data_IF_425590600413
#
_entry.id   IF_425590600413
#
_cell.length_a   1.000
_cell.length_b   1.000
_cell.length_c   1.000
_cell.angle_alpha   90.00
_cell.angle_beta   90.00
_cell.angle_gamma   90.00
#
_symmetry.space_group_name_H-M   'P 1'
#
loop_
_entity.id
_entity.type
_entity.pdbx_description
1 polymer ?
#
# COMPACT_ATOMS: atom_id res chain seq x y z
N UNK A 1 22.48 25.01 13.41
CA UNK A 1 21.19 24.64 13.48
C UNK A 1 21.04 23.88 12.53
N UNK A 2 20.71 22.09 12.48
CA UNK A 2 19.96 21.50 11.58
C UNK A 2 18.61 22.03 11.17
N UNK A 3 18.10 22.25 10.22
CA UNK A 3 16.56 22.60 9.88
C UNK A 3 16.38 20.79 9.84
N UNK A 4 15.18 20.50 11.10
CA UNK A 4 14.85 19.34 10.69
C UNK A 4 13.51 19.92 9.07
N UNK A 5 13.65 18.65 8.40
CA UNK A 5 12.44 19.15 7.31
C UNK A 5 11.35 18.46 7.73
N UNK A 6 11.07 18.51 9.20
CA UNK A 6 10.02 18.09 9.66
C UNK A 6 9.41 19.60 10.14
N UNK A 7 8.25 19.73 10.00
CA UNK A 7 7.09 20.23 10.56
C UNK A 7 6.96 20.60 12.13
N UNK A 8 6.77 21.00 13.25
CA UNK A 8 6.92 21.02 14.56
C UNK A 8 5.74 21.23 14.86
N UNK A 9 4.84 21.81 14.38
CA UNK A 9 3.48 22.50 14.60
C UNK A 9 2.73 21.17 13.93
N UNK A 10 1.42 20.85 14.54
CA UNK A 10 0.29 19.62 13.88
C UNK A 10 0.41 19.16 15.23
N UNK A 11 -0.39 17.73 14.50
CA UNK A 11 -0.65 16.55 15.11
C UNK A 11 0.61 15.60 14.45
N UNK A 12 1.04 14.76 15.12
CA UNK A 12 2.11 13.67 14.47
C UNK A 12 1.08 12.07 14.95
N UNK A 13 0.87 11.53 14.38
CA UNK A 13 0.51 10.43 13.61
C UNK A 13 1.22 8.85 13.54
N UNK A 14 1.08 7.89 14.56
CA UNK A 14 1.77 6.59 14.47
C UNK A 14 0.86 5.70 13.34
N UNK A 15 1.91 5.21 12.52
CA UNK A 15 1.32 4.31 11.40
C UNK A 15 2.38 3.75 10.56
N UNK A 16 1.80 2.47 9.98
CA UNK A 16 2.40 1.72 9.08
C UNK A 16 2.11 1.68 7.50
N UNK A 17 3.16 1.87 7.05
CA UNK A 17 2.74 1.82 5.60
C UNK A 17 2.87 0.80 4.82
N UNK A 18 3.24 -0.32 5.36
CA UNK A 18 3.64 -1.67 4.81
C UNK A 18 3.20 -2.88 5.60
N UNK A 19 2.32 -3.38 4.96
CA UNK A 19 1.89 -4.47 5.43
C UNK A 19 0.82 -5.78 4.97
N UNK A 20 1.67 -6.95 5.22
CA UNK A 20 0.73 -7.88 4.65
C UNK A 20 -0.45 -8.86 5.47
N UNK A 21 -0.72 -9.49 4.49
CA UNK A 21 -2.16 -10.42 5.73
C UNK A 21 -2.32 -11.84 4.47
N UNK A 22 -3.69 -12.24 5.31
CA UNK A 22 -3.98 -13.51 4.44
C UNK A 22 -4.23 -13.54 2.85
N UNK A 23 -4.46 -12.34 2.80
CA UNK A 23 -4.69 -12.01 1.63
C UNK A 23 -3.45 -12.45 0.28
N UNK A 24 -2.40 -11.79 1.09
CA UNK A 24 -1.21 -12.98 0.13
C UNK A 24 -0.28 -13.51 0.86
N UNK A 25 0.87 -13.57 1.70
CA UNK A 25 1.52 -14.19 1.94
C UNK A 25 1.22 -14.03 3.86
N UNK A 26 0.71 -12.80 4.79
CA UNK A 26 0.95 -12.77 6.50
C UNK A 26 0.13 -13.74 6.88
N UNK A 27 0.68 -13.78 7.90
CA UNK A 27 -0.12 -14.84 8.79
C UNK A 27 -1.03 -14.53 9.46
N UNK A 28 -1.97 -13.47 9.33
CA UNK A 28 -3.03 -13.35 10.20
C UNK A 28 -4.26 -12.25 9.40
N UNK A 29 -5.52 -12.36 9.43
CA UNK A 29 -5.90 -11.55 8.65
C UNK A 29 -5.96 -9.99 8.75
N UNK A 30 -6.72 -9.33 7.84
CA UNK A 30 -6.95 -8.09 7.91
C UNK A 30 -7.66 -7.73 9.52
N UNK A 31 -8.69 -8.11 9.80
CA UNK A 31 -8.94 -7.70 10.94
C UNK A 31 -8.05 -8.00 12.31
N UNK A 32 -7.42 -9.07 12.64
CA UNK A 32 -6.58 -9.48 13.75
C UNK A 32 -5.22 -8.57 13.31
N UNK A 33 -5.05 -8.09 12.25
CA UNK A 33 -3.87 -7.04 12.17
C UNK A 33 -4.27 -5.78 12.67
N UNK A 34 -4.99 -5.47 12.23
CA UNK A 34 -5.82 -4.23 12.60
C UNK A 34 -5.95 -3.61 14.17
N UNK A 35 -6.60 -5.07 14.89
CA UNK A 35 -6.75 -4.84 16.33
C UNK A 35 -5.30 -5.04 16.79
N UNK A 36 -4.13 -5.51 16.65
CA UNK A 36 -3.11 -5.96 17.25
C UNK A 36 -2.15 -4.32 16.71
N UNK A 37 -2.45 -3.77 15.52
CA UNK A 37 -2.12 -2.10 15.16
C UNK A 37 -2.58 -1.43 16.63
N UNK A 38 -4.30 -1.09 16.85
CA UNK A 38 -4.71 -0.38 17.53
C UNK A 38 -4.51 -0.18 18.99
N UNK A 39 -4.16 -2.18 19.18
CA UNK A 39 -3.79 -2.21 20.67
C UNK A 39 -2.11 -1.67 21.18
N UNK A 40 -1.43 -1.50 20.18
CA UNK A 40 0.41 -1.11 20.05
C UNK A 40 -0.41 0.48 19.81
N UNK A 41 -1.08 1.17 19.35
CA UNK A 41 -1.29 2.53 19.46
C UNK A 41 -1.21 3.34 18.40
N UNK A 42 -1.32 2.54 17.18
CA UNK A 42 -1.10 2.76 16.29
C UNK A 42 -2.92 3.21 15.18
N UNK A 43 -2.39 4.88 14.11
CA UNK A 43 -3.80 5.31 13.90
C UNK A 43 -3.80 4.97 12.45
N UNK A 44 -3.05 4.74 11.91
CA UNK A 44 -2.87 4.36 10.65
C UNK A 44 -2.55 3.26 9.87
N UNK A 45 -2.82 2.16 9.01
CA UNK A 45 -2.10 1.32 8.24
C UNK A 45 -2.33 1.21 6.82
N UNK A 46 -1.55 1.00 6.17
CA UNK A 46 -1.55 0.61 4.65
C UNK A 46 -1.44 -0.71 4.55
N UNK A 47 -2.56 -1.44 4.00
CA UNK A 47 -2.50 -3.05 3.18
C UNK A 47 -1.75 -2.93 2.10
N UNK A 48 -0.27 -3.66 1.75
CA UNK A 48 0.16 -3.40 0.24
C UNK A 48 0.84 -4.84 0.37
N UNK A 49 -0.24 -5.81 -0.27
CA UNK A 49 -0.62 -7.18 -0.69
C UNK A 49 0.85 -7.09 -1.91
N UNK A 50 1.19 -8.72 -1.56
CA UNK A 50 1.93 -8.93 -3.40
C UNK A 50 1.16 -9.16 -4.28
N UNK A 51 1.02 -7.68 -5.56
CA UNK A 51 0.47 -8.11 -6.51
C UNK A 51 -1.16 -8.25 -6.59
N UNK A 52 -1.49 -7.56 -5.54
CA UNK A 52 -3.10 -7.48 -5.17
C UNK A 52 -3.36 -5.99 -4.30
N UNK A 53 -4.22 -5.71 -4.74
CA UNK A 53 -4.36 -4.44 -4.13
C UNK A 53 -5.86 -4.72 -3.47
N UNK A 54 -6.17 -3.99 -2.44
CA UNK A 54 -7.05 -3.92 -1.57
C UNK A 54 -6.74 -2.75 -0.58
N UNK A 55 -8.06 -2.25 -0.38
CA UNK A 55 -8.56 -0.69 0.52
C UNK A 55 -9.03 -1.55 1.71
N UNK A 56 -9.45 -3.09 1.74
CA UNK A 56 -10.22 -2.91 3.40
C UNK A 56 -10.40 -1.89 3.81
N UNK A 57 -11.69 -0.80 3.31
CA UNK A 57 -12.02 0.20 3.75
C UNK A 57 -13.12 -0.37 5.01
N UNK A 58 -13.86 -1.34 4.91
CA UNK A 58 -14.92 -1.60 6.20
C UNK A 58 -13.93 -1.58 7.44
N UNK A 59 -12.60 -2.03 7.71
CA UNK A 59 -11.57 -1.89 8.43
C UNK A 59 -11.52 -0.13 9.36
N UNK A 60 -12.06 0.45 8.62
CA UNK A 60 -11.68 2.18 8.92
C UNK A 60 -12.32 2.29 10.12
N UNK A 61 -12.22 3.12 11.34
CA UNK A 61 -12.84 3.57 12.11
C UNK A 61 -12.96 4.38 12.67
N UNK A 62 -13.24 5.31 13.65
CA UNK A 62 -13.18 7.19 14.05
C UNK A 62 -11.74 7.09 14.68
N UNK A 63 -10.83 6.06 15.26
CA UNK A 63 -9.55 6.37 15.41
C UNK A 63 -8.47 5.88 14.55
N UNK A 64 -8.75 4.92 13.57
CA UNK A 64 -7.81 4.58 13.18
C UNK A 64 -8.31 4.19 11.33
N UNK A 65 -7.40 4.92 10.56
CA UNK A 65 -7.22 4.96 9.25
C UNK A 65 -7.12 3.48 8.41
N UNK A 66 -7.93 3.16 7.76
CA UNK A 66 -7.18 1.90 6.71
C UNK A 66 -6.60 2.70 4.99
N UNK A 67 -5.41 2.63 4.80
CA UNK A 67 -5.06 3.14 3.11
C UNK A 67 -4.92 1.92 2.49
N UNK A 68 -5.62 2.24 1.36
CA UNK A 68 -5.52 0.84 0.49
C UNK A 68 -3.88 1.11 -0.40
N UNK A 69 -3.96 -0.01 -0.67
CA UNK A 69 -2.14 -0.30 -1.48
C UNK A 69 -2.30 -1.91 -2.19
N UNK A 70 -0.89 -1.73 -2.37
CA UNK A 70 -0.75 -2.98 -2.88
C UNK A 70 0.80 -3.01 -3.30
N UNK A 71 1.63 -3.76 -2.94
CA UNK A 71 3.42 -4.54 -3.17
C UNK A 71 3.59 -4.47 -4.77
N UNK A 72 4.07 -4.36 -5.33
CA UNK A 72 4.49 -4.74 -6.78
C UNK A 72 5.90 -5.22 -6.83
N UNK A 73 6.19 -6.51 -7.45
CA UNK A 73 7.37 -6.69 -7.58
C UNK A 73 7.65 -7.11 -8.96
N UNK A 74 9.13 -6.36 -9.17
CA UNK A 74 9.87 -6.40 -10.48
C UNK A 74 11.22 -7.43 -10.11
N UNK A 75 10.91 -8.52 -10.14
CA UNK A 75 11.70 -9.69 -10.55
C UNK A 75 12.77 -9.85 -11.18
N UNK A 76 13.94 -9.58 -11.39
CA UNK A 76 15.32 -9.97 -12.47
C UNK A 76 15.16 -11.30 -12.10
N UNK A 77 15.98 -11.87 -13.50
CA UNK A 77 16.31 -13.12 -13.37
C UNK A 77 17.63 -13.31 -12.80
N UNK A 78 18.32 -12.40 -12.12
CA UNK A 78 19.61 -12.14 -10.80
C UNK A 78 18.76 -12.47 -9.87
N UNK A 79 18.97 -13.28 -8.93
CA UNK A 79 17.97 -13.19 -7.57
C UNK A 79 18.56 -12.57 -6.79
N UNK A 80 19.45 -11.73 -7.30
CA UNK A 80 19.46 -10.53 -6.34
C UNK A 80 19.28 -9.28 -6.15
N UNK A 81 17.95 -9.04 -7.28
CA UNK A 81 18.13 -7.94 -7.91
C UNK A 81 16.31 -8.23 -7.90
N UNK A 82 15.64 -8.17 -6.80
CA UNK A 82 14.56 -7.81 -6.31
C UNK A 82 14.27 -6.72 -6.20
N UNK A 83 13.26 -5.93 -6.85
CA UNK A 83 12.67 -4.65 -6.52
C UNK A 83 11.66 -4.40 -6.22
N UNK A 84 11.09 -4.66 -4.84
CA UNK A 84 9.59 -4.05 -4.52
C UNK A 84 9.49 -2.51 -4.78
N UNK A 85 8.09 -2.67 -5.09
CA UNK A 85 7.13 -0.92 -4.78
C UNK A 85 5.98 -0.73 -4.33
N UNK A 86 5.49 -0.08 -3.13
CA UNK A 86 4.66 0.31 -2.71
C UNK A 86 3.85 1.31 -4.00
N UNK A 87 2.86 0.88 -4.08
CA UNK A 87 1.20 1.86 -4.32
C UNK A 87 0.73 2.09 -3.24
N UNK A 88 0.41 3.30 -2.62
CA UNK A 88 -0.40 3.32 -1.97
C UNK A 88 -1.25 4.94 -2.55
N UNK A 89 -2.72 4.40 -2.84
CA UNK A 89 -3.64 4.79 -3.46
C UNK A 89 -4.40 5.79 -2.22
N UNK A 90 -4.85 6.91 -2.73
CA UNK A 90 -6.24 7.70 -2.42
C UNK A 90 -7.53 6.85 -1.95
N UNK A 91 -8.08 7.01 -1.27
CA UNK A 91 -9.23 6.71 -1.05
C UNK A 91 -10.09 7.97 -1.45
N UNK A 92 -10.25 7.78 -2.79
CA UNK A 92 -11.10 8.86 -2.75
C UNK A 92 -12.80 9.04 -1.73
N UNK A 93 -12.66 10.01 -1.63
CA UNK A 93 -14.01 10.28 -0.39
C UNK A 93 -14.97 10.36 -1.72
N UNK A 94 -16.13 9.06 -1.52
CA UNK A 94 -17.47 8.88 -1.98
C UNK A 94 -16.69 7.85 -3.57
N UNK A 95 -16.46 7.18 -3.57
CA UNK A 95 -16.31 6.42 -4.47
C UNK A 95 -16.22 6.58 -6.10
N UNK A 96 -15.27 7.59 -6.06
CA UNK A 96 -15.45 7.90 -7.73
C UNK A 96 -14.34 7.44 -8.38
N UNK A 97 -13.32 6.43 -7.56
CA UNK A 97 -12.81 5.29 -8.28
C UNK A 97 -13.61 4.57 -9.63
N UNK A 98 -14.90 4.47 -9.56
CA UNK A 98 -15.92 4.36 -10.09
C UNK A 98 -15.85 5.04 -11.64
N UNK A 99 -15.21 6.43 -11.94
CA UNK A 99 -15.02 7.05 -13.08
C UNK A 99 -13.55 6.43 -13.71
N UNK A 100 -12.97 5.12 -14.11
CA UNK A 100 -12.19 5.10 -15.09
C UNK A 100 -11.02 4.52 -14.81
N UNK A 101 -10.13 4.45 -13.80
CA UNK A 101 -8.78 5.05 -13.81
C UNK A 101 -7.84 4.36 -13.01
N UNK A 102 -8.39 4.04 -11.87
CA UNK A 102 -7.97 3.11 -10.82
C UNK A 102 -8.32 1.87 -10.51
N UNK A 103 -7.08 1.42 -9.67
CA UNK A 103 -7.05 -0.10 -9.43
C UNK A 103 -7.98 -0.27 -8.29
N UNK A 104 -9.05 -1.37 -9.32
CA UNK A 104 -10.61 -1.89 -8.59
C UNK A 104 -9.90 -2.80 -7.00
N UNK A 105 -10.97 -2.85 -6.21
CA UNK A 105 -10.63 -3.57 -4.99
C UNK A 105 -10.21 -5.54 -5.82
N UNK A 106 -9.46 -5.64 -5.09
CA UNK A 106 -9.05 -7.17 -5.62
C UNK A 106 -8.37 -7.32 -6.88
N UNK A 107 -8.22 -6.48 -7.01
CA UNK A 107 -7.37 -6.43 -8.71
C UNK A 107 -5.72 -7.15 -8.26
N UNK A 108 -5.58 -8.11 -9.39
CA UNK A 108 -4.43 -8.26 -9.37
C UNK A 108 -3.70 -8.11 -10.44
N UNK A 109 -1.99 -7.59 -10.26
CA UNK A 109 -0.85 -7.17 -11.21
C UNK A 109 -0.27 -8.64 -11.65
N UNK A 110 0.19 -8.52 -12.53
CA UNK A 110 0.99 -9.86 -12.93
C UNK A 110 2.47 -9.16 -12.31
N UNK A 111 3.48 -10.84 -12.10
CA UNK A 111 4.63 -10.54 -11.36
C UNK A 111 5.19 -9.98 -12.47
N UNK A 112 6.18 -8.71 -12.86
CA UNK A 112 6.77 -8.47 -13.84
C UNK A 112 8.11 -8.65 -13.72
N UNK A 113 9.03 -9.36 -14.71
CA UNK A 113 9.92 -9.91 -14.80
C UNK A 113 11.17 -8.37 -15.09
N UNK A 114 11.40 -8.26 -14.15
CA UNK A 114 12.69 -7.26 -14.82
C UNK A 114 13.82 -7.48 -15.74
N UNK A 115 13.49 -6.75 -16.80
CA UNK A 115 14.40 -6.71 -18.19
C UNK A 115 15.38 -5.92 -18.71
N UNK A 116 14.66 -4.52 -18.12
CA UNK A 116 15.22 -3.31 -17.80
C UNK A 116 14.87 -1.94 -17.15
N UNK A 117 15.26 -0.83 -17.32
CA UNK A 117 14.38 0.25 -16.27
C UNK A 117 13.40 0.38 -16.86
N UNK A 118 13.09 0.22 -18.11
CA UNK A 118 11.65 0.35 -18.46
C UNK A 118 10.27 -0.64 -17.66
N UNK A 119 10.30 -1.61 -17.42
CA UNK A 119 10.26 -2.65 -16.85
C UNK A 119 9.64 -2.18 -15.35
N UNK A 120 10.73 -1.50 -14.37
CA UNK A 120 10.12 -0.76 -13.49
C UNK A 120 9.57 0.59 -13.56
N UNK A 121 9.75 1.21 -14.43
CA UNK A 121 8.96 2.41 -14.76
C UNK A 121 7.95 2.70 -15.16
N UNK A 122 7.39 1.03 -15.96
CA UNK A 122 5.74 0.31 -16.18
C UNK A 122 5.25 0.12 -14.97
N UNK A 123 5.64 -0.63 -13.85
CA UNK A 123 5.34 -0.25 -12.97
C UNK A 123 4.98 0.94 -11.95
N UNK A 124 5.87 1.86 -11.95
CA UNK A 124 5.75 3.02 -11.46
C UNK A 124 4.06 4.00 -12.31
N UNK A 125 4.44 3.88 -13.35
CA UNK A 125 3.55 4.08 -13.99
C UNK A 125 2.21 3.74 -13.78
N UNK A 126 2.02 1.99 -13.23
CA UNK A 126 1.30 1.64 -13.22
C UNK A 126 0.17 2.72 -11.83
N UNK A 127 1.00 2.52 -10.89
CA UNK A 127 0.96 2.98 -9.34
C UNK A 127 0.16 4.41 -9.54
N UNK A 128 1.04 5.28 -10.23
CA UNK A 128 0.50 6.10 -10.76
C UNK A 128 -0.52 6.80 -11.17
N UNK A 129 -1.03 6.11 -12.67
CA UNK A 129 -1.88 6.39 -13.25
C UNK A 129 -3.26 5.83 -12.05
N UNK A 130 -3.42 4.59 -11.24
CA UNK A 130 -4.46 4.06 -10.65
C UNK A 130 -5.05 5.07 -9.19
N UNK A 131 -3.97 6.63 -9.56
CA UNK A 131 -4.44 8.15 -8.37
C UNK A 131 -3.46 7.85 -7.25
#
# INVERSE_FOLDING_TARGET
MRKTGLHTEGNWYKGNLHTHSTNSDGRKTPEEIVRIYREHGYQFLAFTEHEFYTHNRELTGEDFLILPGVELSCNNPDPWRIYHMLGIGRHAAGDELSSGNGFSDRQRFPVRKWKDLGSVQSALDDIRNAG
#
